data_IF_598866875956
#
_entry.id   IF_598866875956
#
_cell.length_a   1.000
_cell.length_b   1.000
_cell.length_c   1.000
_cell.angle_alpha   90.00
_cell.angle_beta   90.00
_cell.angle_gamma   90.00
#
_symmetry.space_group_name_H-M   'P 1'
#
loop_
_entity.id
_entity.type
_entity.pdbx_description
1 polymer ?
#
# COMPACT_ATOMS: atom_id res chain seq x y z
N UNK A 1 -10.37 19.45 11.28
CA UNK A 1 -11.75 19.44 10.21
C UNK A 1 -11.52 18.35 8.74
N UNK A 2 -12.05 17.31 8.98
CA UNK A 2 -11.26 16.16 7.49
C UNK A 2 -12.51 15.98 7.05
N UNK A 3 -13.36 16.95 6.39
CA UNK A 3 -14.11 16.85 5.65
C UNK A 3 -13.78 16.85 4.09
N UNK A 4 -13.34 15.68 3.56
CA UNK A 4 -12.84 15.93 2.00
C UNK A 4 -13.38 14.11 1.61
N UNK A 5 -14.79 14.37 1.01
CA UNK A 5 -15.27 14.04 -0.32
C UNK A 5 -15.30 12.04 -0.54
N UNK A 6 -16.46 11.95 0.36
CA UNK A 6 -17.51 10.33 0.09
C UNK A 6 -18.28 10.62 -1.01
N UNK A 7 -17.79 11.28 -2.15
CA UNK A 7 -18.44 11.55 -3.53
C UNK A 7 -19.11 10.16 -3.91
N UNK A 8 -18.86 8.87 -3.64
CA UNK A 8 -19.60 8.17 -4.42
C UNK A 8 -20.53 7.25 -3.18
N UNK A 9 -20.44 7.89 -1.92
CA UNK A 9 -21.39 7.35 -1.21
C UNK A 9 -22.69 8.11 -0.94
N UNK A 10 -22.96 9.17 -1.56
CA UNK A 10 -23.91 10.23 -1.56
C UNK A 10 -24.55 10.02 -2.70
N UNK A 11 -24.05 9.36 -4.30
CA UNK A 11 -24.72 9.40 -4.83
C UNK A 11 -26.15 8.14 -4.95
N UNK A 12 -25.97 7.03 -4.01
CA UNK A 12 -26.45 5.65 -4.28
C UNK A 12 -27.31 5.71 -2.12
N UNK A 13 -27.38 6.64 -1.95
CA UNK A 13 -27.49 6.95 -0.54
C UNK A 13 -29.14 7.30 -0.27
N UNK A 14 -29.60 7.41 -1.03
CA UNK A 14 -31.01 7.01 -1.68
C UNK A 14 -31.51 6.42 -1.65
N UNK A 15 -30.97 4.86 -2.13
CA UNK A 15 -31.49 3.44 -2.97
C UNK A 15 -31.30 2.74 -1.83
N UNK A 16 -32.61 2.07 -1.66
CA UNK A 16 -33.08 0.83 -0.83
C UNK A 16 -31.80 0.02 -0.48
N UNK A 17 -31.32 -0.84 -2.32
CA UNK A 17 -30.75 -1.60 -1.93
C UNK A 17 -29.16 -1.27 -1.57
N UNK A 18 -28.81 0.01 -1.51
CA UNK A 18 -27.50 0.55 -1.28
C UNK A 18 -27.87 0.76 0.29
N UNK A 19 -29.07 1.04 0.88
CA UNK A 19 -29.19 1.41 2.32
C UNK A 19 -29.11 -0.54 3.14
N UNK A 20 -29.25 -0.98 2.07
CA UNK A 20 -29.39 -2.71 2.56
C UNK A 20 -27.64 -2.98 2.95
N UNK A 21 -27.02 -3.03 1.41
CA UNK A 21 -25.42 -2.85 1.44
C UNK A 21 -24.93 -2.19 2.78
N UNK A 22 -25.05 -0.87 2.84
CA UNK A 22 -24.59 0.00 3.95
C UNK A 22 -24.62 -0.97 5.05
N UNK A 23 -25.74 -1.36 5.56
CA UNK A 23 -26.37 -1.92 6.73
C UNK A 23 -25.37 -3.82 7.26
N UNK A 24 -25.15 -4.05 5.86
CA UNK A 24 -24.68 -5.28 5.67
C UNK A 24 -23.09 -4.94 6.07
N UNK A 25 -22.46 -4.25 5.56
CA UNK A 25 -21.15 -3.98 6.41
C UNK A 25 -21.05 -3.37 7.34
N UNK A 26 -21.91 -2.86 8.01
CA UNK A 26 -22.03 -2.27 9.59
C UNK A 26 -22.13 -4.19 10.33
N UNK A 27 -23.18 -4.51 10.19
CA UNK A 27 -23.69 -5.85 10.46
C UNK A 27 -22.13 -6.74 10.47
N UNK A 28 -21.15 -6.65 9.36
CA UNK A 28 -20.03 -7.55 9.41
C UNK A 28 -18.84 -6.60 10.48
N UNK A 29 -18.85 -5.32 10.38
CA UNK A 29 -17.63 -4.77 11.43
C UNK A 29 -18.00 -4.70 12.23
N UNK A 30 -19.32 -4.93 13.17
CA UNK A 30 -19.32 -5.05 14.41
C UNK A 30 -18.68 -6.69 15.15
N UNK A 31 -18.30 -7.64 13.94
CA UNK A 31 -17.82 -8.82 14.16
C UNK A 31 -15.94 -8.77 14.68
N UNK A 32 -15.54 -7.91 14.25
CA UNK A 32 -14.12 -7.42 14.60
C UNK A 32 -14.60 -6.87 16.07
N UNK A 33 -15.44 -6.27 16.58
CA UNK A 33 -14.96 -5.74 18.20
C UNK A 33 -15.42 -7.21 19.09
N UNK A 34 -16.05 -7.94 18.40
CA UNK A 34 -15.94 -9.26 19.13
C UNK A 34 -15.12 -10.02 19.48
N UNK A 35 -14.32 -9.52 18.42
CA UNK A 35 -13.47 -10.47 18.09
C UNK A 35 -12.26 -11.02 19.69
N UNK A 36 -11.93 -11.94 19.93
CA UNK A 36 -10.62 -12.22 21.09
C UNK A 36 -9.79 -12.63 20.28
N UNK A 37 -9.84 -13.64 19.45
CA UNK A 37 -8.79 -14.35 18.74
C UNK A 37 -8.82 -14.26 17.46
N UNK A 38 -7.56 -14.91 16.63
CA UNK A 38 -6.98 -14.35 15.35
C UNK A 38 -7.88 -15.24 14.26
N UNK A 39 -8.67 -16.18 14.91
CA UNK A 39 -9.65 -17.49 14.23
C UNK A 39 -10.88 -16.32 13.85
N UNK A 40 -10.85 -15.37 14.68
CA UNK A 40 -13.07 -14.60 14.62
C UNK A 40 -12.16 -13.42 14.05
N UNK A 41 -10.76 -12.99 13.54
CA UNK A 41 -10.77 -11.86 12.76
C UNK A 41 -10.38 -12.51 11.07
N UNK A 42 -10.18 -13.92 11.47
CA UNK A 42 -10.33 -14.74 9.75
C UNK A 42 -11.85 -14.84 9.35
N UNK A 43 -12.73 -15.29 10.26
CA UNK A 43 -14.36 -15.37 10.42
C UNK A 43 -14.84 -13.98 9.71
N UNK A 44 -14.24 -12.69 10.32
CA UNK A 44 -15.15 -11.90 9.83
C UNK A 44 -14.81 -11.31 9.19
N UNK A 45 -13.55 -11.60 8.38
CA UNK A 45 -12.94 -11.09 7.34
C UNK A 45 -13.58 -11.46 5.93
N UNK A 46 -14.01 -13.04 6.07
CA UNK A 46 -14.46 -13.90 5.12
C UNK A 46 -15.99 -13.22 5.40
N UNK A 47 -16.96 -12.99 6.02
CA UNK A 47 -17.94 -12.25 6.39
C UNK A 47 -17.76 -11.12 5.12
N UNK A 48 -17.10 -10.21 5.75
CA UNK A 48 -16.78 -9.03 5.07
C UNK A 48 -16.59 -8.66 3.39
N UNK A 49 -15.81 -9.80 3.41
CA UNK A 49 -15.63 -9.78 1.89
C UNK A 49 -17.10 -10.77 0.97
N UNK A 50 -17.17 -11.58 1.50
CA UNK A 50 -18.60 -11.82 1.17
C UNK A 50 -19.82 -11.35 0.96
N UNK A 51 -19.80 -10.46 1.65
CA UNK A 51 -20.24 -8.67 1.72
C UNK A 51 -20.27 -7.83 0.45
N UNK A 52 -18.69 -7.74 0.78
CA UNK A 52 -18.34 -6.47 -0.62
C UNK A 52 -18.56 -7.56 -2.01
N UNK A 53 -18.48 -8.98 -2.02
CA UNK A 53 -19.01 -9.64 -3.41
C UNK A 53 -20.18 -9.57 -3.79
N UNK A 54 -21.01 -9.56 -2.66
CA UNK A 54 -22.63 -9.91 -3.35
C UNK A 54 -23.15 -8.37 -3.65
N UNK A 55 -22.61 -6.93 -3.34
CA UNK A 55 -22.93 -5.63 -3.96
C UNK A 55 -22.03 -5.13 -4.44
N UNK A 56 -21.38 -6.14 -5.82
CA UNK A 56 -20.49 -5.66 -6.85
C UNK A 56 -20.91 -4.54 -7.35
N UNK A 57 -22.16 -4.62 -7.76
CA UNK A 57 -22.22 -3.30 -8.54
C UNK A 57 -22.14 -1.84 -7.70
N UNK A 58 -22.13 -1.99 -6.74
CA UNK A 58 -21.86 -0.27 -5.78
C UNK A 58 -20.38 0.03 -6.12
N UNK A 59 -19.79 0.81 -6.53
CA UNK A 59 -18.32 0.55 -6.58
C UNK A 59 -18.16 1.72 -4.90
N UNK A 60 -18.98 2.59 -4.17
CA UNK A 60 -18.71 3.20 -2.94
C UNK A 60 -18.25 1.72 -2.02
N UNK A 61 -17.77 1.95 -0.87
CA UNK A 61 -17.64 1.29 -0.15
C UNK A 61 -17.87 1.86 1.35
N UNK A 62 -19.13 1.26 1.71
CA UNK A 62 -19.89 2.08 3.36
C UNK A 62 -18.96 1.87 4.46
N UNK A 63 -18.56 3.01 5.03
CA UNK A 63 -18.12 2.82 6.22
C UNK A 63 -16.24 2.73 6.20
N UNK A 64 -16.19 3.60 4.66
CA UNK A 64 -14.85 3.14 4.21
C UNK A 64 -13.77 3.62 5.38
N UNK A 65 -13.82 4.16 5.96
CA UNK A 65 -12.10 4.62 7.30
C UNK A 65 -12.84 3.37 8.13
N UNK A 66 -13.68 3.25 8.49
CA UNK A 66 -13.64 1.98 9.65
C UNK A 66 -13.48 0.64 8.96
N UNK A 67 -13.79 0.61 7.74
CA UNK A 67 -13.20 -0.80 7.04
C UNK A 67 -11.97 -0.96 7.04
N UNK A 68 -11.08 0.25 6.26
CA UNK A 68 -9.80 -0.14 6.47
C UNK A 68 -9.21 0.18 7.75
N UNK A 69 -9.62 0.77 8.54
CA UNK A 69 -9.35 0.51 10.07
C UNK A 69 -8.67 -0.94 10.13
N UNK A 70 -9.99 -1.79 10.18
CA UNK A 70 -9.81 -2.79 10.51
C UNK A 70 -9.47 -4.10 9.38
N UNK A 71 -9.30 -3.63 8.03
CA UNK A 71 -8.23 -4.43 7.45
C UNK A 71 -6.79 -3.89 7.72
N UNK A 72 -6.27 -2.59 8.17
CA UNK A 72 -5.09 -2.68 8.95
C UNK A 72 -5.32 -2.90 10.14
N UNK A 73 -5.27 -3.04 11.01
CA UNK A 73 -5.57 -4.15 11.96
C UNK A 73 -4.62 -5.35 11.95
N UNK A 74 -5.87 -6.22 11.28
CA UNK A 74 -5.79 -7.71 10.59
C UNK A 74 -4.22 -7.95 10.05
N UNK A 75 -3.41 -6.24 9.73
CA UNK A 75 -1.92 -6.59 9.13
C UNK A 75 -0.59 -6.47 10.41
N UNK A 76 -1.33 -5.99 11.48
CA UNK A 76 -0.43 -6.65 12.65
C UNK A 76 0.44 -7.27 12.55
N UNK A 77 1.91 -6.77 13.00
CA UNK A 77 2.59 -8.03 12.89
C UNK A 77 2.59 -9.08 13.43
N UNK A 78 1.65 -8.84 14.86
CA UNK A 78 1.25 -9.94 16.20
C UNK A 78 0.43 -10.94 15.69
N UNK A 79 -0.53 -10.40 14.18
CA UNK A 79 -1.18 -11.53 13.84
C UNK A 79 -0.56 -12.92 13.00
N UNK A 80 -1.20 -14.22 12.67
CA UNK A 80 -1.02 -14.81 12.20
C UNK A 80 -1.06 -14.88 10.18
N UNK A 81 0.06 -15.17 9.46
CA UNK A 81 -0.17 -15.22 8.27
C UNK A 81 -1.58 -15.34 7.39
N UNK A 82 -2.19 -16.21 7.94
CA UNK A 82 -3.79 -16.47 7.51
C UNK A 82 -4.86 -15.49 7.87
N UNK A 83 -4.50 -14.73 8.94
CA UNK A 83 -5.47 -13.45 8.66
C UNK A 83 -4.79 -12.36 8.04
N UNK A 84 -3.30 -12.20 7.31
CA UNK A 84 -3.13 -11.22 6.44
C UNK A 84 -3.68 -11.68 5.01
N UNK A 85 -3.00 -13.14 4.65
CA UNK A 85 -3.58 -13.17 3.58
C UNK A 85 -4.99 -12.85 3.31
N UNK A 86 -6.05 -13.15 4.27
CA UNK A 86 -7.63 -13.11 4.16
C UNK A 86 -7.83 -11.40 4.30
N UNK A 87 -6.75 -10.52 4.93
CA UNK A 87 -7.17 -9.41 4.55
C UNK A 87 -6.79 -8.72 3.40
N UNK A 88 -6.02 -9.16 2.56
CA UNK A 88 -5.11 -8.68 1.61
C UNK A 88 -6.20 -9.69 0.49
N UNK A 89 -6.83 -10.28 0.30
CA UNK A 89 -8.27 -10.40 -0.48
C UNK A 89 -9.52 -9.67 0.12
N UNK A 90 -9.77 -8.99 0.91
CA UNK A 90 -10.34 -8.10 1.19
C UNK A 90 -10.03 -6.78 0.30
N UNK A 91 -8.83 -6.45 0.36
CA UNK A 91 -8.06 -5.49 -0.34
C UNK A 91 -8.70 -5.69 -1.81
N UNK A 92 -8.09 -6.87 -2.08
CA UNK A 92 -8.41 -7.07 -3.83
C UNK A 92 -9.61 -6.76 -3.85
N UNK A 93 -10.66 -7.24 -3.44
CA UNK A 93 -12.25 -7.13 -3.38
C UNK A 93 -12.28 -5.53 -3.37
N UNK A 94 -12.16 -4.46 -2.63
CA UNK A 94 -12.26 -3.28 -2.40
C UNK A 94 -11.64 -2.61 -3.88
N UNK A 95 -10.56 -2.92 -4.09
CA UNK A 95 -9.45 -2.52 -5.57
C UNK A 95 -9.85 -2.53 -6.70
N UNK A 96 -10.76 -3.56 -6.55
CA UNK A 96 -11.05 -4.15 -7.97
C UNK A 96 -12.74 -3.21 -8.05
N UNK A 97 -13.22 -2.90 -6.65
CA UNK A 97 -14.30 -2.57 -6.80
C UNK A 97 -14.50 -0.89 -7.14
N UNK A 98 -13.69 -0.31 -6.52
CA UNK A 98 -13.31 1.22 -6.68
C UNK A 98 -12.72 1.33 -7.51
N UNK A 99 -11.83 1.12 -8.17
CA UNK A 99 -10.32 1.04 -9.40
C UNK A 99 -9.74 1.94 -9.20
N UNK A 100 -8.89 2.27 -10.46
CA UNK A 100 -7.58 3.26 -10.21
C UNK A 100 -7.95 4.36 -9.05
N UNK A 101 -8.99 4.73 -10.25
CA UNK A 101 -9.33 6.53 -9.54
C UNK A 101 -9.73 6.60 -8.29
N UNK A 102 -10.29 5.71 -8.07
CA UNK A 102 -10.97 5.47 -6.43
C UNK A 102 -9.50 5.31 -5.67
N UNK A 103 -8.82 3.86 -5.63
CA UNK A 103 -7.75 4.49 -5.03
C UNK A 103 -6.91 5.28 -4.93
N UNK A 104 -6.70 5.65 -6.09
CA UNK A 104 -5.71 7.27 -5.60
C UNK A 104 -6.42 8.61 -5.07
N UNK A 105 -7.87 8.25 -5.29
CA UNK A 105 -8.05 9.45 -3.95
C UNK A 105 -7.90 8.84 -2.62
N UNK A 106 -8.20 8.16 -2.76
CA UNK A 106 -7.62 6.95 -1.07
C UNK A 106 -6.85 6.29 -0.86
N UNK A 107 -5.74 6.70 -1.34
CA UNK A 107 -4.29 6.05 -1.03
C UNK A 107 -3.81 6.14 0.60
N UNK A 108 -3.92 7.03 1.07
CA UNK A 108 -3.74 7.24 2.17
C UNK A 108 -4.28 6.04 3.26
N UNK A 109 -5.32 6.07 2.84
CA UNK A 109 -6.60 5.23 3.78
C UNK A 109 -6.30 3.96 3.84
N UNK A 110 -6.24 3.32 2.56
CA UNK A 110 -5.61 1.97 2.30
C UNK A 110 -4.22 1.31 2.58
N UNK A 111 -3.25 2.25 2.29
CA UNK A 111 -1.93 2.51 2.36
C UNK A 111 -1.03 1.74 3.80
N UNK A 112 -1.53 2.52 4.93
CA UNK A 112 -1.42 2.28 6.17
C UNK A 112 -0.77 0.77 6.57
N UNK A 113 -2.04 0.09 6.44
CA UNK A 113 -1.60 -1.11 6.46
C UNK A 113 -0.80 -1.85 5.80
N UNK A 114 -0.68 -1.91 4.47
CA UNK A 114 -0.05 -2.76 3.72
C UNK A 114 1.64 -2.10 3.40
N UNK A 115 1.70 -1.07 3.28
CA UNK A 115 3.37 -0.37 3.32
C UNK A 115 4.07 -1.69 4.48
N UNK A 116 4.03 -1.19 5.71
CA UNK A 116 4.76 -1.88 6.36
C UNK A 116 4.66 -3.38 6.00
N UNK A 117 3.79 -4.20 5.89
CA UNK A 117 3.32 -5.70 5.73
C UNK A 117 4.55 -6.47 5.40
N UNK A 118 5.34 -5.85 3.98
CA UNK A 118 5.92 -6.68 3.77
C UNK A 118 7.89 -6.89 4.53
N UNK A 119 7.72 -6.20 5.62
CA UNK A 119 9.26 -6.23 6.35
C UNK A 119 8.57 -7.30 7.43
N UNK A 120 7.53 -7.79 7.67
CA UNK A 120 6.98 -8.72 9.24
C UNK A 120 6.06 -9.52 8.43
N UNK A 121 5.27 -9.51 7.18
CA UNK A 121 5.03 -10.96 6.99
C UNK A 121 5.39 -12.04 6.94
N UNK A 122 4.98 -13.52 6.69
CA UNK A 122 5.76 -14.43 6.25
C UNK A 122 5.96 -14.34 5.25
N UNK A 123 6.73 -15.21 4.31
CA UNK A 123 7.35 -15.87 3.17
C UNK A 123 6.26 -16.46 2.57
N UNK A 124 4.95 -16.89 2.99
CA UNK A 124 3.71 -16.86 2.09
C UNK A 124 2.84 -16.06 1.74
N UNK A 125 3.37 -14.69 2.48
CA UNK A 125 2.41 -13.21 2.59
C UNK A 125 2.76 -12.90 1.46
N UNK A 126 4.44 -12.14 1.14
CA UNK A 126 5.00 -12.01 0.37
C UNK A 126 4.02 -11.85 -0.66
N UNK A 127 4.28 -13.17 -1.77
CA UNK A 127 3.30 -12.94 -3.44
C UNK A 127 2.07 -12.11 -3.04
N UNK A 128 1.86 -12.76 -2.27
CA UNK A 128 -0.06 -11.52 -2.25
C UNK A 128 -0.23 -10.72 -2.23
N UNK A 129 1.27 -9.65 -1.22
CA UNK A 129 1.04 -8.47 -1.30
C UNK A 129 1.76 -7.87 -2.12
N UNK A 130 2.63 -8.37 -3.22
CA UNK A 130 3.32 -7.94 -4.11
C UNK A 130 2.50 -8.03 -5.37
N UNK A 131 1.62 -8.91 -5.25
CA UNK A 131 0.43 -8.80 -6.72
C UNK A 131 -0.56 -8.08 -6.18
N UNK A 132 -0.72 -7.18 -5.07
CA UNK A 132 -1.22 -5.69 -4.89
C UNK A 132 -0.60 -4.72 -5.29
N UNK A 133 0.67 -4.42 -5.21
CA UNK A 133 1.24 -3.50 -5.68
C UNK A 133 1.46 -3.47 -7.27
N UNK A 134 1.39 -4.71 -7.91
CA UNK A 134 1.99 -4.72 -9.38
C UNK A 134 0.25 -4.65 -9.88
N UNK A 135 -0.51 -4.68 -9.56
CA UNK A 135 -1.63 -5.04 -9.85
C UNK A 135 -2.78 -3.57 -9.72
N UNK A 136 -2.67 -3.26 -8.71
CA UNK A 136 -3.47 -1.98 -8.14
C UNK A 136 -2.64 -0.51 -8.32
N UNK A 137 -1.28 -0.74 -7.47
CA UNK A 137 -0.65 0.79 -7.35
C UNK A 137 -0.11 1.13 -8.30
N UNK A 138 0.65 -0.01 -9.14
CA UNK A 138 1.60 1.03 -10.34
C UNK A 138 0.22 1.40 -11.40
N UNK A 139 -0.65 0.60 -11.26
CA UNK A 139 -2.03 1.46 -12.49
C UNK A 139 -2.02 3.02 -11.86
N UNK A 140 -1.52 3.48 -10.90
CA UNK A 140 -1.80 4.65 -10.51
C UNK A 140 -1.30 5.64 -10.62
N UNK A 141 0.12 4.88 -11.29
CA UNK A 141 0.85 5.90 -11.53
C UNK A 141 1.79 7.27 -11.04
N UNK A 142 1.56 8.07 -11.82
CA UNK A 142 2.00 9.58 -11.11
C UNK A 142 1.08 9.91 -9.97
N UNK A 143 0.21 9.31 -9.68
CA UNK A 143 -1.25 9.76 -8.54
C UNK A 143 -0.26 9.09 -7.47
N UNK A 144 0.66 8.02 -7.49
CA UNK A 144 1.13 7.41 -6.30
C UNK A 144 2.19 8.65 -5.49
N UNK A 145 2.55 9.63 -6.45
CA UNK A 145 3.87 10.34 -5.42
C UNK A 145 3.65 10.83 -3.94
N UNK A 146 2.20 11.47 -3.45
CA UNK A 146 1.49 11.53 -2.04
C UNK A 146 2.09 10.89 -0.84
N UNK A 147 2.59 9.33 -1.22
CA UNK A 147 2.82 8.30 -0.57
C UNK A 147 3.65 7.26 -0.59
N UNK A 148 4.40 7.98 -1.75
CA UNK A 148 5.71 7.43 -2.73
C UNK A 148 6.84 7.24 -1.67
N UNK A 149 7.04 7.56 -0.69
CA UNK A 149 8.46 7.56 0.53
C UNK A 149 7.51 6.02 1.43
N UNK A 150 6.26 6.39 1.61
CA UNK A 150 5.82 4.96 2.43
C UNK A 150 5.77 3.87 2.07
N UNK A 151 5.80 4.05 0.36
CA UNK A 151 6.07 2.89 -0.36
C UNK A 151 7.08 2.15 -0.51
N UNK A 152 7.70 3.23 -0.75
CA UNK A 152 9.09 2.68 -0.80
C UNK A 152 10.13 2.43 0.26
N UNK A 153 9.92 2.71 1.30
CA UNK A 153 9.70 2.78 2.86
C UNK A 153 9.70 0.89 3.23
N UNK A 154 8.70 0.69 2.46
CA UNK A 154 7.96 -0.38 2.52
C UNK A 154 8.59 -1.48 1.87
N UNK A 155 8.87 -1.32 0.78
CA UNK A 155 9.33 -2.27 0.14
C UNK A 155 10.68 -2.54 0.50
N UNK A 156 12.03 -1.57 1.20
CA UNK A 156 12.98 -1.68 1.05
C UNK A 156 13.44 -3.33 1.97
N UNK A 157 12.99 -3.13 2.97
CA UNK A 157 13.52 -4.30 3.68
C UNK A 157 13.08 -5.61 2.81
N UNK A 158 12.47 -5.64 1.79
CA UNK A 158 13.01 -6.92 0.99
C UNK A 158 14.02 -7.24 0.27
N UNK A 159 14.78 -5.87 0.26
CA UNK A 159 15.64 -5.84 -0.70
C UNK A 159 17.10 -6.74 0.71
N UNK A 160 17.04 -6.72 1.88
CA UNK A 160 18.29 -7.28 2.97
C UNK A 160 17.84 -8.68 2.99
N UNK A 161 16.88 -9.55 2.39
CA UNK A 161 16.59 -10.81 2.56
C UNK A 161 17.38 -11.98 2.52
N UNK A 162 18.27 -11.19 0.90
CA UNK A 162 18.81 -12.30 -0.17
C UNK A 162 17.80 -13.24 -0.54
N UNK A 163 16.24 -12.75 -0.31
CA UNK A 163 15.34 -13.79 -0.72
C UNK A 163 15.35 -14.18 -2.30
N UNK A 164 14.09 -15.15 -2.43
CA UNK A 164 13.78 -15.26 -3.88
C UNK A 164 12.50 -14.23 -4.53
N UNK A 165 12.68 -13.33 -3.62
CA UNK A 165 11.79 -12.22 -3.76
C UNK A 165 12.37 -10.67 -4.03
N UNK A 166 13.39 -11.39 -4.06
CA UNK A 166 14.48 -9.54 -3.74
C UNK A 166 14.53 -9.09 -5.19
N UNK A 167 14.69 -10.17 -6.46
CA UNK A 167 14.03 -9.55 -7.54
C UNK A 167 12.89 -8.89 -8.12
N UNK A 168 12.18 -9.68 -8.00
CA UNK A 168 10.48 -9.49 -7.88
C UNK A 168 10.55 -8.01 -7.50
N UNK A 169 10.92 -7.61 -6.07
CA UNK A 169 10.93 -6.62 -5.26
C UNK A 169 11.71 -5.74 -6.00
N UNK A 170 12.93 -5.49 -6.35
CA UNK A 170 13.62 -4.80 -7.31
C UNK A 170 13.05 -4.35 -8.67
N UNK A 171 12.84 -5.33 -9.36
CA UNK A 171 11.74 -5.13 -10.75
C UNK A 171 10.60 -4.06 -10.32
N UNK A 172 9.71 -4.08 -9.03
CA UNK A 172 8.72 -3.40 -8.46
C UNK A 172 8.72 -1.99 -8.81
N UNK A 173 10.09 -1.78 -7.91
CA UNK A 173 10.62 -0.62 -7.68
C UNK A 173 11.07 0.55 -8.67
N UNK A 174 11.71 -0.10 -9.60
CA UNK A 174 11.84 0.22 -11.09
C UNK A 174 10.56 0.48 -12.07
N UNK A 175 9.88 -0.52 -11.85
CA UNK A 175 8.14 0.10 -12.05
C UNK A 175 7.21 0.86 -11.54
N UNK A 176 8.25 1.36 -10.26
CA UNK A 176 7.19 2.82 -9.58
C UNK A 176 8.05 3.77 -10.31
N UNK A 177 9.23 3.64 -10.31
CA UNK A 177 10.08 4.81 -11.05
C UNK A 177 9.82 5.12 -12.09
N UNK A 178 9.49 4.29 -12.80
CA UNK A 178 8.78 4.64 -14.30
C UNK A 178 7.65 4.96 -13.98
N UNK A 179 6.55 4.62 -13.37
CA UNK A 179 5.72 5.11 -13.48
C UNK A 179 4.93 6.15 -12.29
N UNK A 180 6.15 6.84 -11.98
CA UNK A 180 6.07 8.02 -11.37
C UNK A 180 6.97 9.41 -11.55
N UNK A 181 7.88 8.42 -12.16
CA UNK A 181 8.88 9.73 -12.68
C UNK A 181 10.69 9.87 -11.88
N UNK A 182 11.74 9.32 -12.64
CA UNK A 182 13.01 9.73 -11.44
C UNK A 182 13.21 10.72 -10.53
N UNK A 183 12.80 11.97 -10.88
CA UNK A 183 13.12 12.57 -9.29
C UNK A 183 12.26 12.63 -8.36
N UNK A 184 10.89 12.28 -8.76
CA UNK A 184 9.91 12.16 -7.60
C UNK A 184 10.37 11.07 -6.70
N UNK A 185 10.84 9.66 -7.25
CA UNK A 185 11.04 8.19 -7.07
C UNK A 185 12.87 8.15 -6.13
N UNK A 186 13.33 9.13 -6.87
CA UNK A 186 14.27 9.58 -6.20
C UNK A 186 14.55 10.29 -4.88
N UNK A 187 13.54 11.42 -5.03
CA UNK A 187 13.74 12.34 -3.63
C UNK A 187 12.65 11.16 -2.42
N UNK A 188 11.96 10.35 -3.20
CA UNK A 188 11.08 9.46 -2.01
C UNK A 188 12.17 8.61 -1.38
N UNK A 189 13.04 8.02 -2.17
CA UNK A 189 14.30 7.62 -1.79
C UNK A 189 15.33 7.90 -0.40
N UNK A 190 15.98 9.00 -1.04
CA UNK A 190 16.52 10.16 -0.11
C UNK A 190 15.96 10.34 1.24
N UNK A 191 14.42 10.44 1.01
CA UNK A 191 13.40 10.43 2.15
C UNK A 191 13.52 9.33 3.19
N UNK A 192 13.72 8.46 2.48
CA UNK A 192 13.49 6.98 3.47
C UNK A 192 15.17 7.00 3.83
N UNK A 193 16.44 6.96 3.54
CA UNK A 193 17.19 7.31 3.86
C UNK A 193 17.89 8.44 5.15
N UNK A 194 16.93 9.49 4.98
CA UNK A 194 17.03 10.25 5.96
C UNK A 194 15.80 10.04 7.10
N UNK A 195 14.67 9.49 6.81
CA UNK A 195 13.99 9.16 8.17
C UNK A 195 14.06 7.88 8.14
N UNK A 196 14.95 7.05 8.50
CA UNK A 196 14.80 5.42 8.71
C UNK A 196 16.58 5.18 8.32
N UNK A 197 17.08 4.94 9.71
CA UNK A 197 18.68 3.94 9.74
C UNK A 197 17.98 2.48 9.21
N UNK A 198 17.13 1.95 9.52
CA UNK A 198 17.00 0.29 8.74
C UNK A 198 17.15 0.45 7.03
N UNK A 199 16.20 1.60 6.78
CA UNK A 199 16.46 2.19 5.13
C UNK A 199 17.98 1.88 4.34
N UNK A 200 18.69 3.02 4.60
CA UNK A 200 19.96 3.31 4.45
C UNK A 200 20.79 2.38 3.74
N UNK A 201 20.86 1.35 4.27
CA UNK A 201 21.72 0.17 4.11
C UNK A 201 21.04 -0.05 2.60
N UNK A 202 20.05 -1.07 2.16
CA UNK A 202 18.68 -1.34 0.94
C UNK A 202 18.69 -0.46 0.08
N UNK A 203 18.47 1.14 0.64
CA UNK A 203 18.01 2.26 -0.22
C UNK A 203 19.36 2.68 -0.83
N UNK A 204 20.96 3.01 -0.46
CA UNK A 204 21.94 2.95 -0.97
C UNK A 204 22.40 1.61 -1.91
N UNK A 205 22.27 0.48 -1.38
CA UNK A 205 22.28 -0.60 -2.33
C UNK A 205 21.86 -0.53 -3.82
N UNK A 206 20.36 -0.50 -3.45
CA UNK A 206 19.28 0.22 -4.58
C UNK A 206 20.11 0.96 -5.54
N UNK A 207 20.21 1.98 -4.99
CA UNK A 207 20.80 2.99 -5.93
C UNK A 207 22.46 2.98 -6.29
N UNK A 208 23.33 2.20 -5.91
CA UNK A 208 24.56 2.00 -6.19
C UNK A 208 24.49 0.82 -7.52
N UNK A 209 23.17 0.09 -7.04
CA UNK A 209 23.28 -0.86 -8.47
C UNK A 209 22.52 0.23 -9.77
N UNK A 210 22.18 1.29 -9.87
CA UNK A 210 21.46 1.68 -10.85
C UNK A 210 22.82 3.12 -11.48
N UNK A 211 23.62 3.36 -10.69
CA UNK A 211 24.53 4.01 -11.16
C UNK A 211 25.74 3.35 -12.29
N UNK A 212 25.87 4.26 -13.23
CA UNK A 212 26.95 3.33 -14.16
C UNK A 212 28.21 4.42 -14.16
N UNK A 213 29.25 3.62 -13.76
CA UNK A 213 30.53 3.83 -13.17
C UNK A 213 31.41 4.47 -14.04
N UNK A 214 30.83 4.68 -15.84
CA UNK A 214 31.54 4.69 -16.68
C UNK A 214 31.23 7.03 -17.03
N UNK A 215 29.86 6.45 -16.31
CA UNK A 215 29.03 7.97 -17.26
C UNK A 215 29.36 8.72 -15.72
N UNK A 216 29.44 10.00 -16.76
CA UNK A 216 29.35 11.52 -15.64
C UNK A 216 28.53 11.55 -14.72
N UNK A 217 28.78 12.56 -13.59
CA UNK A 217 27.63 13.08 -13.11
C UNK A 217 26.68 13.65 -13.20
N UNK A 218 26.98 14.44 -14.45
CA UNK A 218 25.70 15.34 -15.10
C UNK A 218 24.99 14.36 -16.03
N UNK A 219 25.64 13.03 -16.37
CA UNK A 219 24.68 12.84 -17.34
C UNK A 219 23.90 11.55 -16.30
N UNK A 220 23.98 11.41 -14.66
CA UNK A 220 23.44 10.58 -14.09
C UNK A 220 22.80 11.96 -12.81
N UNK A 221 22.23 12.79 -13.26
CA UNK A 221 22.13 14.15 -12.23
C UNK A 221 20.30 13.71 -11.53
N UNK A 222 19.81 13.01 -12.82
CA UNK A 222 18.27 12.40 -12.41
C UNK A 222 18.27 11.55 -10.81
N UNK A 223 19.46 10.75 -10.59
CA UNK A 223 19.48 10.47 -9.56
C UNK A 223 19.45 11.08 -8.08
N UNK A 224 20.11 12.52 -8.35
CA UNK A 224 19.95 13.17 -7.14
C UNK A 224 18.70 13.77 -6.84
N UNK A 225 17.16 13.06 -7.57
CA UNK A 225 16.03 13.76 -7.08
C UNK A 225 15.79 15.15 -7.60
N UNK A 226 14.46 15.40 -7.01
CA UNK A 226 14.10 16.96 -7.34
C UNK A 226 14.41 17.69 -6.24
N UNK A 227 15.09 17.21 -4.73
CA UNK A 227 15.11 18.57 -3.73
C UNK A 227 16.46 17.57 -3.72
N UNK A 228 17.76 18.41 -4.05
CA UNK A 228 19.14 18.44 -4.09
C UNK A 228 19.23 18.59 -2.31
N UNK A 229 18.48 19.86 -1.72
CA UNK A 229 18.60 20.16 -0.03
C UNK A 229 18.35 18.55 1.02
N UNK A 230 17.73 17.41 -0.07
CA UNK A 230 17.44 16.72 0.77
C UNK A 230 18.21 15.38 0.79
N UNK A 231 19.30 15.24 -0.68
CA UNK A 231 20.06 14.25 -0.59
C UNK A 231 21.59 15.00 0.12
N UNK A 232 21.61 16.19 -0.30
CA UNK A 232 22.78 17.02 0.50
C UNK A 232 23.10 16.51 2.07
N UNK A 233 21.73 16.93 2.89
CA UNK A 233 21.69 16.10 4.60
C UNK A 233 21.71 14.72 4.50
N UNK A 234 21.63 13.83 3.65
CA UNK A 234 21.57 12.42 3.57
C UNK A 234 23.46 12.19 3.67
N UNK A 235 24.07 12.78 3.06
CA UNK A 235 25.44 12.79 2.80
C UNK A 235 26.15 13.37 3.94
N UNK A 236 25.03 13.97 4.73
CA UNK A 236 25.95 14.02 6.29
C UNK A 236 25.81 13.48 7.72
N UNK A 237 24.94 12.32 7.06
CA UNK A 237 24.42 11.43 7.70
C UNK A 237 25.76 10.19 8.13
#
# INVERSE_FOLDING_TARGET
MAESSSSGDEEFRGEAKYKQFSAAVERSLKGFELSSEWHDLISSLARLNKTLLAYKQYPAVPHQLLVSKRLSQCLHPNLPGGVHLKALDVYRAIFDRIGTKGLSENLLVYSSGLFPLLGHGSMSVRPSLLDIYERYYLAVGRGLVPCLSGMVLGLLPGLEDESEHTERITGLLDAICLATDEPSFYSALWQCVLCSDRARLPATSYLLSKLNKKATAEDQANYLGGNLALMVLCCLL
#
